data_IF_589594895401
#
_entry.id   IF_589594895401
#
_cell.length_a   1.000
_cell.length_b   1.000
_cell.length_c   1.000
_cell.angle_alpha   90.00
_cell.angle_beta   90.00
_cell.angle_gamma   90.00
#
_symmetry.space_group_name_H-M   'P 1'
#
loop_
_entity.id
_entity.type
_entity.pdbx_description
1 polymer ?
#
# COMPACT_ATOMS: atom_id res chain seq x y z
N UNK A 1 -18.69 -37.12 -35.01
CA UNK A 1 -18.25 -35.94 -34.48
C UNK A 1 -17.38 -35.73 -33.60
N UNK A 2 -16.01 -35.21 -33.63
CA UNK A 2 -14.77 -34.77 -32.89
C UNK A 2 -15.51 -34.13 -31.39
N UNK A 3 -15.03 -34.58 -30.20
CA UNK A 3 -15.72 -34.39 -28.82
C UNK A 3 -14.45 -33.11 -28.60
N UNK A 4 -14.92 -32.10 -28.30
CA UNK A 4 -14.10 -30.92 -28.32
C UNK A 4 -13.48 -31.60 -27.03
N UNK A 5 -12.46 -31.37 -27.03
CA UNK A 5 -11.66 -31.49 -25.51
C UNK A 5 -10.79 -30.09 -24.80
N UNK A 6 -11.59 -29.87 -23.36
CA UNK A 6 -11.06 -28.43 -23.76
C UNK A 6 -9.30 -28.78 -22.71
N UNK A 7 -8.76 -27.64 -23.01
CA UNK A 7 -6.97 -27.01 -22.49
C UNK A 7 -7.27 -26.57 -21.51
N UNK A 8 -6.35 -27.72 -20.10
CA UNK A 8 -6.71 -26.57 -18.86
C UNK A 8 -5.22 -26.43 -18.79
N UNK A 9 -4.87 -24.72 -18.67
CA UNK A 9 -3.55 -24.64 -18.48
C UNK A 9 -2.97 -23.81 -17.09
N UNK A 10 -1.70 -24.28 -16.40
CA UNK A 10 -1.67 -23.55 -15.07
C UNK A 10 -0.39 -22.56 -14.81
N UNK A 11 -1.12 -21.21 -14.25
CA UNK A 11 0.26 -20.11 -14.24
C UNK A 11 1.44 -20.18 -12.89
N UNK A 12 2.28 -20.55 -13.67
CA UNK A 12 3.77 -20.63 -12.03
C UNK A 12 4.54 -19.78 -12.48
N UNK A 13 5.16 -18.27 -11.48
CA UNK A 13 5.98 -17.99 -11.08
C UNK A 13 7.48 -18.35 -10.91
N UNK A 14 8.18 -18.82 -11.41
CA UNK A 14 9.53 -18.94 -11.25
C UNK A 14 10.50 -17.99 -10.72
N UNK A 15 10.83 -16.80 -11.69
CA UNK A 15 11.69 -15.93 -11.20
C UNK A 15 10.68 -14.62 -10.95
N UNK A 16 10.23 -13.97 -9.99
CA UNK A 16 9.66 -13.14 -9.51
C UNK A 16 10.08 -11.77 -10.22
N UNK A 17 9.22 -10.88 -10.52
CA UNK A 17 9.56 -9.23 -10.99
C UNK A 17 10.54 -8.68 -10.24
N UNK A 18 11.82 -7.96 -10.80
CA UNK A 18 13.04 -7.46 -9.73
C UNK A 18 12.47 -6.01 -9.99
N UNK A 19 12.08 -5.41 -11.17
CA UNK A 19 12.26 -3.90 -10.83
C UNK A 19 11.48 -3.24 -9.90
N UNK A 20 12.00 -2.48 -9.16
CA UNK A 20 11.42 -1.66 -7.80
C UNK A 20 10.53 -0.48 -8.60
N UNK A 21 8.99 -0.04 -8.02
CA UNK A 21 8.06 0.81 -8.82
C UNK A 21 8.86 1.91 -7.48
N UNK A 22 8.67 1.21 -6.03
CA UNK A 22 8.01 2.54 -5.07
C UNK A 22 9.01 1.45 -4.20
N UNK A 23 9.34 2.28 -3.12
CA UNK A 23 10.81 2.26 -2.21
C UNK A 23 9.80 3.31 -0.62
N UNK A 24 9.71 2.61 0.38
CA UNK A 24 9.10 3.34 1.86
C UNK A 24 10.22 2.63 2.57
N UNK A 25 10.62 3.39 3.65
CA UNK A 25 11.53 3.19 4.93
C UNK A 25 10.41 3.67 5.96
N UNK A 26 10.68 2.61 7.18
CA UNK A 26 9.99 3.04 8.40
C UNK A 26 10.40 2.11 9.98
N UNK A 27 9.72 1.59 10.65
CA UNK A 27 10.12 0.71 11.60
C UNK A 27 8.36 0.09 11.66
N UNK A 28 8.74 -0.83 10.76
CA UNK A 28 7.38 -1.48 10.59
C UNK A 28 7.19 -2.58 11.79
N UNK A 29 8.37 -3.22 11.94
CA UNK A 29 8.24 -4.24 12.84
C UNK A 29 8.29 -4.37 14.81
N UNK A 30 9.14 -3.38 14.75
CA UNK A 30 9.71 -2.79 16.16
C UNK A 30 9.99 -1.24 16.32
N UNK A 31 9.92 -0.58 17.36
CA UNK A 31 10.58 0.55 17.54
C UNK A 31 12.31 1.07 17.34
N UNK A 32 12.54 1.28 16.66
CA UNK A 32 13.78 1.85 15.73
C UNK A 32 14.52 0.78 14.85
N UNK A 33 13.73 -0.24 14.54
CA UNK A 33 13.81 -1.30 13.90
C UNK A 33 13.92 -0.21 11.64
N UNK A 34 14.75 -0.36 11.47
CA UNK A 34 15.06 0.29 10.55
C UNK A 34 15.40 -0.32 9.11
N UNK A 35 13.89 -0.93 8.55
CA UNK A 35 12.88 -1.45 7.32
C UNK A 35 12.91 -0.59 5.99
N UNK A 36 12.89 -1.36 5.31
CA UNK A 36 12.36 -0.73 3.54
C UNK A 36 11.74 -1.78 3.32
N UNK A 37 10.31 -0.95 2.68
CA UNK A 37 9.17 -1.55 1.94
C UNK A 37 9.23 -1.73 0.33
N UNK A 38 9.04 -2.94 -0.26
CA UNK A 38 9.83 -2.32 -2.03
C UNK A 38 8.26 -3.08 -2.02
N UNK A 39 7.74 -2.26 -3.89
CA UNK A 39 6.82 -2.33 -4.24
C UNK A 39 7.73 -2.61 -5.89
N UNK A 40 7.14 -4.38 -6.35
CA UNK A 40 7.67 -4.72 -7.59
C UNK A 40 6.23 -4.95 -8.19
N UNK A 41 5.28 -4.03 -8.62
CA UNK A 41 4.33 -3.99 -9.08
C UNK A 41 3.26 -4.53 -8.79
N UNK A 42 2.95 -5.79 -8.81
CA UNK A 42 2.17 -7.03 -8.00
C UNK A 42 2.64 -7.60 -6.50
N UNK A 43 4.01 -7.56 -6.54
CA UNK A 43 4.59 -8.06 -5.17
C UNK A 43 4.98 -6.74 -4.29
N UNK A 44 4.50 -7.13 -3.14
CA UNK A 44 5.47 -6.35 -1.90
C UNK A 44 5.87 -6.99 -1.08
N UNK A 45 7.14 -6.21 -0.77
CA UNK A 45 8.53 -6.94 -0.19
C UNK A 45 9.08 -6.20 1.12
N UNK A 46 9.24 -6.91 2.13
CA UNK A 46 9.85 -6.75 3.34
C UNK A 46 11.29 -6.60 3.61
N UNK A 47 12.30 -5.65 3.63
CA UNK A 47 13.70 -5.60 3.55
C UNK A 47 14.26 -5.60 4.85
N UNK A 48 15.13 -5.54 5.71
CA UNK A 48 15.88 -5.40 6.72
C UNK A 48 17.28 -5.66 6.64
N UNK A 49 18.18 -4.19 6.84
CA UNK A 49 19.00 -4.16 6.62
C UNK A 49 20.08 -4.35 7.78
N UNK A 50 20.89 -5.20 7.50
CA UNK A 50 22.19 -5.41 8.03
C UNK A 50 23.54 -4.90 8.29
N UNK A 51 23.45 -3.76 9.38
CA UNK A 51 24.71 -2.77 9.65
C UNK A 51 25.96 -3.50 9.57
N UNK A 52 25.60 -4.79 10.21
CA UNK A 52 27.16 -5.13 10.82
C UNK A 52 28.01 -5.93 9.17
N UNK A 53 27.07 -6.55 8.40
CA UNK A 53 27.63 -7.15 7.72
C UNK A 53 27.34 -6.71 6.81
N UNK A 54 26.82 -5.14 5.94
CA UNK A 54 27.05 -4.28 5.48
C UNK A 54 25.40 -4.86 4.12
N UNK A 55 24.78 -5.35 4.34
CA UNK A 55 24.02 -6.39 3.70
C UNK A 55 22.46 -6.23 3.56
N UNK A 56 21.66 -6.41 2.66
CA UNK A 56 20.31 -6.16 3.13
C UNK A 56 19.90 -7.69 2.99
N UNK A 57 18.77 -8.11 3.78
CA UNK A 57 17.99 -8.99 3.54
C UNK A 57 16.17 -9.05 3.27
N UNK A 58 15.78 -10.12 2.77
CA UNK A 58 14.37 -10.08 2.22
C UNK A 58 13.93 -10.68 3.75
N UNK A 59 12.75 -10.09 4.19
CA UNK A 59 12.26 -10.66 5.63
C UNK A 59 10.95 -11.27 5.16
N UNK A 60 10.10 -10.59 4.33
CA UNK A 60 8.79 -11.15 3.39
C UNK A 60 8.82 -10.31 2.18
N UNK A 61 8.17 -11.47 1.16
CA UNK A 61 7.52 -11.05 0.31
C UNK A 61 6.23 -11.90 0.14
N UNK A 62 5.47 -10.75 -0.78
CA UNK A 62 3.75 -10.89 -0.60
C UNK A 62 3.39 -10.54 -1.91
N UNK A 63 2.54 -11.62 -2.33
CA UNK A 63 1.86 -11.47 -3.65
C UNK A 63 0.08 -10.47 -3.65
N UNK A 64 0.26 -9.22 -4.16
CA UNK A 64 -1.02 -8.73 -4.04
C UNK A 64 -1.96 -8.63 -4.68
N UNK A 65 -1.96 -9.64 -6.03
CA UNK A 65 -3.02 -9.90 -6.88
C UNK A 65 -3.27 -8.67 -7.64
N UNK A 66 -2.63 -7.70 -7.68
CA UNK A 66 -3.37 -6.27 -8.29
C UNK A 66 -2.10 -5.20 -8.53
N UNK A 67 -2.03 -3.84 -9.10
CA UNK A 67 -1.09 -3.18 -9.38
C UNK A 67 -0.92 -1.89 -8.09
N UNK A 68 0.27 -1.89 -7.64
CA UNK A 68 0.11 -0.64 -6.73
C UNK A 68 0.99 0.28 -7.16
N UNK A 69 0.46 1.22 -7.61
CA UNK A 69 0.15 2.70 -8.43
C UNK A 69 0.72 3.49 -7.07
N UNK A 70 0.67 3.67 -5.60
CA UNK A 70 1.08 4.31 -5.15
C UNK A 70 1.29 3.77 -3.49
N UNK A 71 2.37 4.15 -3.01
CA UNK A 71 3.15 3.51 -1.63
C UNK A 71 3.61 4.60 -0.61
N UNK A 72 2.89 4.75 0.34
CA UNK A 72 3.43 5.57 1.42
C UNK A 72 3.90 5.17 2.89
N UNK A 73 4.18 5.56 3.34
CA UNK A 73 4.34 5.02 5.35
C UNK A 73 4.37 6.00 5.85
N UNK A 74 3.75 5.82 7.08
CA UNK A 74 2.94 6.82 8.20
C UNK A 74 2.68 6.50 9.46
N UNK A 75 3.16 7.41 10.80
CA UNK A 75 2.92 7.36 11.69
C UNK A 75 1.75 7.97 12.86
N UNK A 76 1.08 7.04 13.29
CA UNK A 76 0.02 8.10 14.38
C UNK A 76 0.84 8.80 15.43
N UNK A 77 0.12 9.83 15.55
CA UNK A 77 1.26 10.72 16.71
C UNK A 77 1.43 9.84 18.15
N UNK A 78 2.11 9.85 18.68
CA UNK A 78 3.26 9.19 19.51
C UNK A 78 3.24 7.22 19.29
N UNK A 79 3.18 7.16 18.07
CA UNK A 79 3.20 5.38 18.03
C UNK A 79 4.44 5.37 17.47
N UNK A 80 5.01 4.21 18.38
CA UNK A 80 6.30 3.22 18.09
C UNK A 80 6.68 2.72 16.61
N UNK A 81 5.62 2.39 15.73
CA UNK A 81 5.32 1.85 14.26
C UNK A 81 4.94 2.50 13.23
N UNK A 82 5.48 2.28 11.84
CA UNK A 82 4.42 2.86 11.44
C UNK A 82 3.92 1.79 10.37
N UNK A 83 3.24 2.44 9.96
CA UNK A 83 1.70 1.57 8.48
C UNK A 83 2.19 2.10 7.37
N UNK A 84 1.47 1.33 6.84
CA UNK A 84 1.82 1.36 5.25
C UNK A 84 0.43 1.33 4.66
N UNK A 85 0.86 2.73 3.24
CA UNK A 85 -0.55 2.81 2.87
C UNK A 85 -0.40 2.51 1.29
N UNK A 86 -1.43 2.04 0.90
CA UNK A 86 -1.42 1.41 -0.40
C UNK A 86 -2.47 2.38 -1.60
N UNK A 87 -2.29 2.71 -2.24
CA UNK A 87 -3.23 3.20 -3.42
C UNK A 87 -2.92 2.06 -4.80
N UNK A 88 -3.85 1.49 -4.93
CA UNK A 88 -3.86 0.41 -5.59
C UNK A 88 -4.47 0.34 -7.29
N UNK A 89 -4.85 -0.55 -7.83
CA UNK A 89 -5.95 -0.71 -8.88
C UNK A 89 -7.33 -1.49 -8.36
N UNK A 90 -7.13 -1.03 -7.09
CA UNK A 90 -8.99 -2.18 -6.25
C UNK A 90 -9.76 -0.72 -6.21
N UNK A 91 -9.72 0.55 -6.34
CA UNK A 91 -10.56 1.29 -6.09
C UNK A 91 -10.73 1.01 -4.61
N UNK A 92 -9.87 1.13 -3.38
CA UNK A 92 -10.13 1.28 -1.93
C UNK A 92 -8.62 1.39 -1.50
N UNK A 93 -8.67 2.16 -0.57
CA UNK A 93 -7.78 2.93 0.13
C UNK A 93 -7.43 1.18 1.53
N UNK A 94 -6.04 0.62 1.64
CA UNK A 94 -6.06 -0.09 2.11
C UNK A 94 -4.32 0.34 3.21
N UNK A 95 -4.96 -0.26 4.40
CA UNK A 95 -3.62 0.02 5.35
C UNK A 95 -3.30 -1.09 5.92
N UNK A 96 -2.02 -1.19 5.64
CA UNK A 96 -1.54 -2.64 6.65
C UNK A 96 -0.77 -2.54 7.52
N UNK A 97 0.00 -3.21 8.24
CA UNK A 97 0.61 -3.17 9.43
C UNK A 97 1.55 -4.65 9.27
N UNK A 98 3.06 -4.69 9.53
CA UNK A 98 3.46 -6.12 9.24
C UNK A 98 3.80 -6.24 10.97
N UNK A 99 3.12 -8.39 10.91
CA UNK A 99 3.22 -8.43 11.86
C UNK A 99 4.48 -9.19 12.45
N UNK A 100 5.50 -9.35 12.77
CA UNK A 100 6.83 -9.90 13.02
C UNK A 100 6.30 -11.23 13.46
N UNK A 101 5.72 -11.47 14.35
CA UNK A 101 5.24 -12.84 15.15
C UNK A 101 4.42 -13.82 13.81
N UNK A 102 3.46 -13.52 12.98
CA UNK A 102 3.04 -14.02 12.22
C UNK A 102 3.90 -14.01 10.75
N UNK A 103 4.65 -13.43 10.27
CA UNK A 103 5.79 -12.95 9.39
C UNK A 103 4.65 -12.62 7.99
N UNK A 104 3.33 -11.27 8.30
CA UNK A 104 2.43 -11.01 7.58
C UNK A 104 2.07 -9.93 7.57
N UNK A 105 1.30 -9.31 6.16
CA UNK A 105 1.05 -8.06 6.62
C UNK A 105 -0.38 -8.32 6.78
N UNK A 106 -1.13 -7.69 7.86
CA UNK A 106 -2.34 -7.36 8.57
C UNK A 106 -2.73 -6.37 7.92
N UNK A 107 -4.17 -6.67 7.30
CA UNK A 107 -4.84 -5.31 6.73
C UNK A 107 -5.98 -5.04 7.50
N UNK A 108 -4.79 -3.82 8.19
CA UNK A 108 -5.67 -2.88 8.95
C UNK A 108 -7.07 -2.04 8.98
N UNK A 109 -6.75 -1.65 7.42
CA UNK A 109 -8.11 -0.88 6.57
C UNK A 109 -8.66 -1.38 5.52
N UNK A 110 -9.42 -1.29 4.93
CA UNK A 110 -9.90 -1.58 3.54
C UNK A 110 -11.29 -1.04 3.30
N UNK A 111 -11.14 0.64 2.62
CA UNK A 111 -12.33 0.91 2.38
C UNK A 111 -12.26 1.28 1.31
N UNK A 112 -13.88 1.09 0.51
CA UNK A 112 -13.86 1.37 -0.90
C UNK A 112 -14.36 2.61 -1.39
N UNK A 113 -13.64 3.44 -2.56
CA UNK A 113 -14.40 4.76 -2.27
C UNK A 113 -14.53 4.55 -3.79
N UNK A 114 -14.41 3.66 -5.01
CA UNK A 114 -14.29 3.64 -6.31
C UNK A 114 -14.49 2.19 -6.65
N UNK A 115 -14.55 2.22 -8.21
CA UNK A 115 -14.54 1.02 -9.24
C UNK A 115 -13.13 0.40 -9.05
N UNK A 116 -12.85 -0.71 -9.63
CA UNK A 116 -11.03 -1.33 -9.71
C UNK A 116 -11.31 -1.24 -11.16
N UNK A 117 -9.74 -0.87 -11.28
CA UNK A 117 -8.83 -0.47 -12.79
C UNK A 117 -8.33 0.57 -12.42
N UNK A 118 -7.21 0.77 -13.14
CA UNK A 118 -6.15 2.07 -13.61
C UNK A 118 -6.93 2.70 -14.39
N UNK A 119 -7.77 3.72 -13.68
CA UNK A 119 -8.56 4.75 -14.47
C UNK A 119 -8.40 5.76 -14.02
N UNK A 120 -8.60 7.10 -15.35
CA UNK A 120 -8.48 8.38 -15.22
C UNK A 120 -8.80 9.19 -13.59
N UNK A 121 -10.21 9.14 -13.85
CA UNK A 121 -10.72 9.61 -12.69
C UNK A 121 -10.92 9.04 -11.28
N UNK A 122 -10.60 8.02 -11.19
CA UNK A 122 -10.80 6.98 -10.00
C UNK A 122 -9.10 7.01 -8.98
N UNK A 123 -9.32 7.69 -7.55
CA UNK A 123 -7.73 7.81 -6.97
C UNK A 123 -7.02 6.69 -6.34
N UNK A 124 -5.86 6.63 -6.40
CA UNK A 124 -4.89 5.42 -6.65
C UNK A 124 -3.49 5.62 -7.47
N UNK A 125 -3.36 6.82 -7.81
CA UNK A 125 -2.34 7.48 -8.77
C UNK A 125 -1.50 7.86 -7.49
N UNK A 126 -2.21 9.28 -7.15
CA UNK A 126 -1.18 9.97 -6.32
C UNK A 126 -1.66 9.30 -4.66
N UNK A 127 -0.67 9.40 -3.42
CA UNK A 127 -0.93 9.47 -2.37
C UNK A 127 0.14 10.98 -1.58
N UNK A 128 -0.38 11.18 -0.49
CA UNK A 128 0.23 12.01 0.13
C UNK A 128 -0.06 11.86 1.64
N UNK A 129 0.55 12.34 2.51
CA UNK A 129 -0.07 12.11 4.15
C UNK A 129 0.53 13.54 4.87
N UNK A 130 -0.06 13.71 6.03
CA UNK A 130 0.62 14.58 7.18
C UNK A 130 1.71 14.08 7.55
N UNK A 131 2.61 15.01 8.35
CA UNK A 131 3.81 14.42 8.25
C UNK A 131 3.77 13.59 10.18
N UNK A 132 3.01 14.20 10.62
CA UNK A 132 2.56 14.22 12.08
C UNK A 132 1.34 13.13 11.82
N UNK A 133 1.28 12.37 10.75
CA UNK A 133 -0.09 11.26 10.62
C UNK A 133 -1.59 11.66 10.92
N UNK A 134 -2.10 12.43 10.83
CA UNK A 134 -3.31 12.99 10.61
C UNK A 134 -4.15 13.06 10.40
N UNK A 135 -3.18 12.76 8.51
CA UNK A 135 -4.31 12.83 7.44
C UNK A 135 -3.87 12.13 6.11
N UNK A 136 -4.40 11.61 5.50
CA UNK A 136 -3.92 11.21 3.80
C UNK A 136 -4.71 11.57 3.08
N UNK A 137 -4.25 11.44 1.78
CA UNK A 137 -4.91 12.40 0.79
C UNK A 137 -4.69 10.95 -0.31
N UNK A 138 -5.60 10.47 -0.94
CA UNK A 138 -5.72 9.85 -2.15
C UNK A 138 -6.00 10.54 -3.23
N UNK A 139 -5.70 10.28 -4.47
CA UNK A 139 -5.29 11.13 -5.89
C UNK A 139 -5.74 10.51 -7.41
N UNK A 140 -6.86 10.98 -8.18
CA UNK A 140 -6.42 10.57 -9.40
C UNK A 140 -5.82 11.17 -10.26
N UNK A 141 -5.43 10.85 -11.68
CA UNK A 141 -4.50 11.60 -12.78
C UNK A 141 -5.33 12.78 -12.64
N UNK A 142 -7.01 12.80 -12.49
CA UNK A 142 -7.49 13.87 -12.53
C UNK A 142 -9.04 14.12 -12.02
N UNK A 143 -9.52 15.45 -11.79
CA UNK A 143 -10.64 15.29 -10.43
C UNK A 143 -11.00 14.74 -9.25
N UNK A 144 -10.67 13.57 -9.29
CA UNK A 144 -10.95 12.98 -7.52
C UNK A 144 -9.61 13.17 -6.99
N UNK A 145 -10.16 13.46 -5.71
CA UNK A 145 -9.63 13.44 -4.81
C UNK A 145 -10.11 13.32 -3.53
N UNK A 146 -9.67 12.34 -2.41
CA UNK A 146 -9.95 12.46 -1.36
C UNK A 146 -9.15 12.42 0.02
N UNK A 147 -9.64 12.74 1.03
CA UNK A 147 -8.65 13.05 2.35
C UNK A 147 -9.61 11.93 3.18
N UNK A 148 -8.65 11.75 4.05
CA UNK A 148 -8.84 10.84 4.99
C UNK A 148 -8.14 11.15 6.67
N UNK A 149 -9.29 11.41 7.64
CA UNK A 149 -8.96 12.07 8.40
C UNK A 149 -8.61 10.75 9.41
N UNK A 150 -6.55 10.66 10.04
CA UNK A 150 -6.75 9.51 10.64
C UNK A 150 -6.70 9.74 12.36
N UNK A 151 -7.53 8.94 13.45
CA UNK A 151 -7.43 9.03 15.00
C UNK A 151 -6.78 7.90 15.63
N UNK A 152 -6.97 7.70 16.47
CA UNK A 152 -6.97 6.56 17.17
C UNK A 152 -8.42 6.38 18.39
N UNK A 153 -8.31 5.38 18.82
CA UNK A 153 -9.41 4.88 19.90
C UNK A 153 -9.06 4.54 21.04
N UNK A 154 -9.38 4.41 22.13
CA UNK A 154 -9.04 3.94 23.18
C UNK A 154 -8.20 3.03 23.36
N UNK A 155 -8.13 2.30 22.75
CA UNK A 155 -7.27 1.08 22.44
C UNK A 155 -6.28 1.61 21.71
N UNK A 156 -6.03 2.60 21.82
CA UNK A 156 -4.63 3.32 20.44
C UNK A 156 -4.42 2.55 19.31
N UNK A 157 -5.65 2.16 18.66
CA UNK A 157 -6.11 1.35 17.50
C UNK A 157 -6.13 2.54 16.27
N UNK A 158 -5.75 2.32 14.95
CA UNK A 158 -6.34 3.16 14.24
C UNK A 158 -7.69 3.52 13.53
N UNK A 159 -8.28 4.27 13.98
CA UNK A 159 -9.36 4.38 13.34
C UNK A 159 -9.27 5.70 12.12
N UNK A 160 -10.14 5.62 11.51
CA UNK A 160 -10.49 6.11 9.97
C UNK A 160 -11.71 6.71 10.03
N UNK A 161 -11.79 8.31 9.69
CA UNK A 161 -12.99 8.66 8.93
C UNK A 161 -13.65 8.66 7.73
N UNK A 162 -14.62 8.75 7.42
CA UNK A 162 -15.80 8.73 5.97
C UNK A 162 -14.64 10.01 5.46
N UNK A 163 -13.91 9.94 4.37
CA UNK A 163 -13.67 10.54 2.88
C UNK A 163 -13.94 12.05 2.60
N UNK A 164 -13.33 13.31 3.11
CA UNK A 164 -13.61 14.35 2.58
C UNK A 164 -13.50 14.59 0.98
N UNK A 165 -14.35 15.19 0.40
CA UNK A 165 -14.48 15.43 -1.32
C UNK A 165 -13.57 16.52 -1.31
N UNK A 166 -12.14 16.18 -2.34
CA UNK A 166 -11.69 17.42 -2.78
C UNK A 166 -11.40 17.59 -4.30
N UNK A 167 -12.66 17.37 -4.61
CA UNK A 167 -12.78 17.09 -6.39
C UNK A 167 -12.81 18.59 -6.98
N UNK A 168 -12.39 18.53 -8.43
CA UNK A 168 -12.07 19.90 -9.09
C UNK A 168 -11.95 19.37 -10.64
N UNK A 169 -13.39 19.91 -11.25
CA UNK A 169 -13.59 19.08 -12.83
C UNK A 169 -12.28 20.15 -13.74
N UNK A 170 -11.84 19.06 -14.97
CA UNK A 170 -11.38 19.33 -15.47
C UNK A 170 -9.40 19.92 -15.23
N UNK A 171 -9.43 18.99 -14.06
CA UNK A 171 -8.11 19.60 -13.14
C UNK A 171 -7.49 18.40 -13.38
N UNK A 172 -5.36 18.59 -14.17
CA UNK A 172 -4.78 17.54 -14.08
C UNK A 172 -4.25 17.77 -12.51
N UNK A 173 -3.97 16.92 -11.80
CA UNK A 173 -2.96 16.11 -11.02
C UNK A 173 -1.22 15.68 -11.03
N UNK A 174 -0.36 16.64 -11.27
CA UNK A 174 0.74 15.87 -11.59
C UNK A 174 1.88 15.27 -10.56
N UNK A 175 1.86 15.40 -8.91
CA UNK A 175 2.05 14.95 -7.93
C UNK A 175 1.23 14.54 -7.05
#
# INVERSE_FOLDING_TARGET
>A
MYAQRDTFLYGLTLQRPQAITHAIFGNFSAPKAQEIVLSRGRILELFRPDETAGKIYPVLTWECFGVIRSLMTFRLTGGSFDYIVIGSDSGKLIILQYNPSSNAFDRIHSETFGKSGCRRIVPGQFLAKDPKGRALMIGAVERQKLVYVLNRDSDEKLMISSPLEAHKAQTACLD
#
